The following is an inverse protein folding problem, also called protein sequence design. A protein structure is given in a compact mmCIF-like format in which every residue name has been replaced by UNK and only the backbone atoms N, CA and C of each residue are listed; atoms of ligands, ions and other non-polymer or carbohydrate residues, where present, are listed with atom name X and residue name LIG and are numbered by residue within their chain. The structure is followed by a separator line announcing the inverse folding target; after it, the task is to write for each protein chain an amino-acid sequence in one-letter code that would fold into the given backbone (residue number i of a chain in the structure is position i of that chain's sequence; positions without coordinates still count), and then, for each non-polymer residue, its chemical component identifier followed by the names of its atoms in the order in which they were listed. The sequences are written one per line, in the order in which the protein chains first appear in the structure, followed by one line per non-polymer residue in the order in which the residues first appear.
data_IF_931927409601
#
_entry.id   IF_931927409601
#
_cell.length_a   1.000
_cell.length_b   1.000
_cell.length_c   1.000
_cell.angle_alpha   90.00
_cell.angle_beta   90.00
_cell.angle_gamma   90.00
#
_symmetry.space_group_name_H-M   'P 1'
#
loop_
_entity.id
_entity.type
_entity.pdbx_description
1 polymer ?
#
# COMPACT_ATOMS: atom_id res chain seq x y z
N UNK A 1 -17.97 -3.84 2.84
CA UNK A 1 -17.21 -5.22 2.61
C UNK A 1 -18.43 -6.21 3.04
N UNK A 2 -19.16 -6.38 3.92
CA UNK A 2 -20.24 -7.26 4.21
C UNK A 2 -21.16 -7.37 2.77
N UNK A 3 -21.54 -6.85 2.06
CA UNK A 3 -22.25 -7.08 0.33
C UNK A 3 -21.56 -7.96 -0.23
N UNK A 4 -20.07 -7.73 -0.24
CA UNK A 4 -19.21 -8.51 -1.36
C UNK A 4 -18.49 -9.84 -0.56
N UNK A 5 -18.62 -9.91 0.85
CA UNK A 5 -18.36 -11.36 1.37
C UNK A 5 -19.76 -12.18 1.18
N UNK A 6 -20.79 -11.91 1.46
CA UNK A 6 -22.08 -12.82 1.23
C UNK A 6 -21.67 -13.11 -0.11
N UNK A 7 -21.69 -12.13 -1.45
CA UNK A 7 -21.53 -12.62 -3.19
C UNK A 7 -20.87 -13.41 -3.49
N UNK A 8 -19.68 -13.42 -2.52
CA UNK A 8 -18.29 -14.25 -3.03
C UNK A 8 -17.86 -14.86 -1.64
N UNK A 9 -18.98 -15.49 -1.22
CA UNK A 9 -19.12 -16.66 -0.36
C UNK A 9 -18.83 -18.33 -1.18
N UNK A 10 -18.15 -18.81 -0.47
CA UNK A 10 -17.47 -19.95 -1.13
C UNK A 10 -16.61 -20.19 -2.01
N UNK A 11 -15.95 -18.76 -2.21
CA UNK A 11 -15.04 -19.09 -3.13
C UNK A 11 -13.58 -18.02 -2.03
N UNK A 12 -12.18 -18.67 -2.29
CA UNK A 12 -11.19 -18.04 -1.64
C UNK A 12 -11.17 -16.21 -2.12
N UNK A 13 -11.37 -15.68 -0.98
CA UNK A 13 -11.11 -14.12 -1.71
C UNK A 13 -10.59 -13.38 -0.36
N UNK A 14 -10.03 -12.22 -0.83
CA UNK A 14 -9.46 -11.14 0.11
C UNK A 14 -10.11 -9.60 0.24
N UNK A 15 -10.63 -9.40 1.39
CA UNK A 15 -11.41 -8.01 1.09
C UNK A 15 -10.50 -7.07 2.02
N UNK A 16 -9.89 -6.01 1.26
CA UNK A 16 -8.86 -4.68 1.27
C UNK A 16 -9.82 -3.52 1.20
N UNK A 17 -9.17 -2.57 2.13
CA UNK A 17 -9.58 -1.07 1.79
C UNK A 17 -9.09 -0.63 0.96
N UNK A 18 -9.33 -0.42 -0.52
CA UNK A 18 -9.41 0.21 -1.09
C UNK A 18 -8.94 1.68 -1.16
N UNK A 19 -9.19 2.27 0.13
CA UNK A 19 -8.81 3.77 -0.23
C UNK A 19 -7.66 3.99 0.10
N UNK A 20 -6.27 3.05 0.77
CA UNK A 20 -4.82 3.01 1.01
C UNK A 20 -4.19 2.26 1.00
N UNK A 21 -4.90 0.78 0.56
CA UNK A 21 -4.09 0.03 0.43
C UNK A 21 -4.36 -0.78 -0.95
N UNK A 22 -3.50 -1.46 -1.62
CA UNK A 22 -3.84 -2.26 -2.61
C UNK A 22 -3.38 -3.62 -2.47
N UNK A 23 -4.03 -4.59 -2.67
CA UNK A 23 -3.26 -6.17 -1.68
C UNK A 23 -3.46 -6.74 -3.21
N UNK A 24 -2.39 -7.52 -3.41
CA UNK A 24 -1.93 -8.46 -4.74
C UNK A 24 -1.60 -9.72 -4.27
N UNK A 25 -2.32 -10.76 -4.58
CA UNK A 25 -1.65 -12.13 -3.95
C UNK A 25 -1.23 -12.73 -5.22
N UNK A 26 -0.21 -13.23 -4.39
CA UNK A 26 1.15 -13.76 -5.02
C UNK A 26 0.58 -15.15 -6.40
N UNK A 27 -0.47 -15.74 -5.95
CA UNK A 27 -1.00 -16.69 -7.25
C UNK A 27 -2.08 -15.74 -8.00
N UNK A 28 -1.95 -16.03 -9.11
CA UNK A 28 -2.46 -15.34 -10.35
C UNK A 28 -4.42 -15.33 -9.81
N UNK A 29 -4.66 -13.77 -10.04
CA UNK A 29 -6.15 -13.39 -9.46
C UNK A 29 -6.71 -12.42 -9.78
N UNK A 30 -8.10 -12.49 -9.54
CA UNK A 30 -9.24 -11.47 -10.18
C UNK A 30 -9.17 -10.08 -9.09
N UNK A 31 -8.92 -9.12 -9.42
CA UNK A 31 -8.52 -7.85 -8.35
C UNK A 31 -10.08 -7.23 -8.75
N UNK A 32 -11.47 -7.43 -7.88
CA UNK A 32 -12.11 -6.90 -8.19
C UNK A 32 -12.11 -5.57 -7.38
N UNK A 33 -12.61 -4.35 -8.33
CA UNK A 33 -13.04 -3.11 -8.12
C UNK A 33 -14.48 -3.05 -7.91
N UNK A 34 -14.94 -2.07 -6.49
CA UNK A 34 -16.11 -1.45 -6.87
C UNK A 34 -16.50 -0.48 -8.12
N UNK A 35 -15.83 0.43 -8.43
CA UNK A 35 -16.01 1.75 -9.22
C UNK A 35 -13.97 1.97 -9.43
N UNK A 36 -14.29 2.63 -11.19
CA UNK A 36 -13.07 2.98 -11.13
C UNK A 36 -12.40 4.35 -10.66
N UNK A 37 -13.39 4.69 -10.08
CA UNK A 37 -12.80 6.09 -9.30
C UNK A 37 -12.35 5.35 -7.40
N UNK A 38 -11.82 4.29 -7.32
CA UNK A 38 -11.52 4.13 -6.00
C UNK A 38 -9.98 4.26 -6.07
N UNK A 39 -9.56 4.57 -4.88
CA UNK A 39 -7.91 5.09 -5.33
C UNK A 39 -6.95 3.51 -5.37
N UNK A 40 -7.25 2.86 -5.07
CA UNK A 40 -6.64 1.19 -5.59
C UNK A 40 -7.04 0.87 -6.77
N UNK A 41 -7.98 1.17 -7.37
CA UNK A 41 -8.24 1.04 -9.55
C UNK A 41 -7.08 1.82 -9.54
N UNK A 42 -7.09 3.22 -9.13
CA UNK A 42 -6.31 4.29 -9.95
C UNK A 42 -4.79 3.84 -9.86
N UNK A 43 -4.41 3.01 -8.68
CA UNK A 43 -2.99 3.12 -8.32
C UNK A 43 -2.61 1.52 -9.18
N UNK A 44 -3.79 0.67 -9.12
CA UNK A 44 -3.25 -0.01 -10.22
C UNK A 44 -2.92 0.32 -11.34
N UNK A 45 -3.59 0.94 -12.14
CA UNK A 45 -3.96 1.53 -13.36
C UNK A 45 -2.56 2.10 -13.37
N UNK A 46 -1.85 3.51 -12.98
CA UNK A 46 -1.13 3.21 -13.43
C UNK A 46 0.38 2.69 -12.96
N UNK A 47 -0.01 1.89 -12.12
CA UNK A 47 1.24 0.24 -12.38
C UNK A 47 0.79 -0.23 -13.56
N UNK A 48 -0.15 -0.19 -14.22
CA UNK A 48 0.05 -1.05 -16.06
C UNK A 48 -0.84 -2.14 -15.64
N UNK A 49 -1.68 -2.41 -14.06
CA UNK A 49 -2.82 -3.89 -14.00
C UNK A 49 -3.45 -3.28 -14.77
N UNK A 50 -4.19 -1.87 -15.11
CA UNK A 50 -5.42 -1.50 -16.27
C UNK A 50 -5.31 -1.86 -17.22
N UNK A 51 -4.41 -2.95 -17.93
CA UNK A 51 -4.74 -2.88 -19.64
C UNK A 51 -5.77 -3.20 -20.32
N UNK A 52 -6.38 -4.65 -19.54
CA UNK A 52 -7.34 -5.36 -20.56
C UNK A 52 -8.62 -5.52 -19.45
N UNK A 53 -8.91 -4.21 -18.81
CA UNK A 53 -10.13 -4.13 -17.48
C UNK A 53 -11.42 -5.20 -18.01
N UNK A 54 -11.92 -6.07 -17.44
CA UNK A 54 -13.19 -6.93 -17.76
C UNK A 54 -14.32 -5.70 -16.76
N UNK A 55 -15.49 -5.57 -17.34
CA UNK A 55 -16.94 -4.93 -16.54
C UNK A 55 -17.98 -5.62 -16.69
N UNK A 56 -18.21 -5.50 -15.31
CA UNK A 56 -19.35 -6.35 -15.09
C UNK A 56 -20.80 -5.35 -14.89
N UNK A 57 -21.35 -5.41 -15.64
CA UNK A 57 -22.71 -4.31 -15.65
C UNK A 57 -23.35 -4.36 -14.41
N UNK A 58 -24.08 -3.49 -13.98
CA UNK A 58 -24.65 -2.96 -12.57
C UNK A 58 -26.61 -2.89 -12.79
N UNK A 59 -27.17 -2.59 -12.20
CA UNK A 59 -28.67 -2.02 -11.86
C UNK A 59 -28.40 -0.70 -13.32
N UNK A 60 -29.35 -0.45 -14.23
CA UNK A 60 -29.70 0.84 -14.78
C UNK A 60 -28.93 2.22 -14.00
N UNK A 61 -28.12 3.00 -15.12
CA UNK A 61 -27.74 4.27 -14.29
C UNK A 61 -26.70 3.70 -13.15
N UNK A 62 -26.34 2.64 -12.84
CA UNK A 62 -25.09 2.30 -11.78
C UNK A 62 -23.71 2.22 -13.14
N UNK A 63 -22.79 2.45 -12.03
CA UNK A 63 -21.89 2.55 -12.91
C UNK A 63 -20.70 0.91 -12.42
N UNK A 64 -20.71 -0.06 -13.66
CA UNK A 64 -20.30 -1.16 -13.26
C UNK A 64 -19.15 -1.63 -12.63
N UNK A 65 -19.05 -2.82 -12.20
CA UNK A 65 -17.93 -3.48 -11.46
C UNK A 65 -16.53 -3.68 -12.28
N UNK A 66 -15.41 -3.64 -11.49
CA UNK A 66 -14.49 -3.73 -12.74
C UNK A 66 -12.97 -5.02 -12.25
N UNK A 67 -12.97 -5.82 -12.84
CA UNK A 67 -11.71 -6.33 -12.67
C UNK A 67 -10.67 -6.67 -13.53
N UNK A 68 -9.62 -6.74 -12.74
CA UNK A 68 -8.49 -7.07 -13.18
C UNK A 68 -7.60 -8.19 -12.84
N UNK A 69 -7.23 -8.93 -13.99
CA UNK A 69 -6.17 -10.28 -14.00
C UNK A 69 -4.87 -9.51 -13.48
N UNK A 70 -4.30 -10.43 -12.17
CA UNK A 70 -2.95 -10.39 -12.20
C UNK A 70 -2.09 -11.67 -11.73
N UNK A 71 -1.63 -12.00 -12.25
CA UNK A 71 -0.73 -13.25 -12.45
C UNK A 71 1.02 -12.92 -12.13
N UNK A 72 1.58 -11.79 -11.65
CA UNK A 72 2.90 -11.84 -11.54
C UNK A 72 3.26 -10.06 -10.77
N UNK A 73 2.52 -10.23 -9.52
CA UNK A 73 2.43 -8.96 -9.23
C UNK A 73 4.05 -8.59 -8.55
N UNK A 74 4.56 -9.62 -8.21
CA UNK A 74 6.84 -9.06 -7.84
C UNK A 74 7.18 -8.08 -8.92
N UNK A 75 6.48 -8.74 -10.08
CA UNK A 75 6.90 -7.99 -11.38
C UNK A 75 7.08 -6.46 -10.98
N UNK A 76 6.16 -5.92 -10.22
CA UNK A 76 6.05 -4.31 -10.36
C UNK A 76 6.74 -3.59 -9.24
N UNK A 77 7.57 -4.76 -8.43
CA UNK A 77 8.79 -3.73 -7.74
C UNK A 77 9.86 -3.13 -9.21
N UNK A 78 9.56 -3.73 -10.16
CA UNK A 78 10.30 -2.99 -11.21
C UNK A 78 10.08 -1.54 -11.74
N UNK A 79 9.01 -0.70 -11.49
CA UNK A 79 8.12 0.33 -11.17
C UNK A 79 8.76 0.87 -9.97
N UNK A 80 9.23 0.51 -9.17
CA UNK A 80 10.03 1.15 -7.66
C UNK A 80 10.90 1.26 -7.68
N UNK A 81 11.59 2.78 -6.63
CA UNK A 81 13.11 2.36 -6.38
C UNK A 81 13.61 1.20 -4.80
N UNK A 82 14.17 0.31 -5.93
CA UNK A 82 14.44 -0.91 -4.59
C UNK A 82 14.89 -0.56 -3.70
N UNK A 83 14.75 -0.84 -2.55
CA UNK A 83 15.69 -0.65 -0.75
C UNK A 83 16.10 -2.28 -0.70
N UNK A 84 17.45 -2.13 0.20
CA UNK A 84 17.74 -3.82 1.04
C UNK A 84 16.15 -3.94 1.99
N UNK A 85 15.66 -4.97 1.31
CA UNK A 85 14.54 -5.62 2.05
C UNK A 85 14.85 -5.50 4.03
N UNK A 86 13.89 -4.96 4.14
CA UNK A 86 13.28 -4.86 5.79
C UNK A 86 12.19 -5.56 5.99
N UNK A 87 12.13 -6.35 6.86
CA UNK A 87 11.18 -7.40 7.48
C UNK A 87 10.85 -6.90 8.63
N UNK A 88 9.35 -6.30 8.82
CA UNK A 88 9.35 -6.11 10.44
C UNK A 88 8.36 -7.13 11.17
N UNK A 89 8.60 -7.21 12.07
CA UNK A 89 7.78 -7.56 13.03
C UNK A 89 6.58 -8.91 12.99
N UNK A 90 5.58 -8.24 12.18
CA UNK A 90 4.26 -7.99 11.88
C UNK A 90 4.47 -9.25 10.93
N UNK A 91 5.44 -9.43 10.37
CA UNK A 91 5.58 -10.11 8.78
C UNK A 91 5.60 -9.28 7.34
N UNK A 92 5.53 -8.28 7.44
CA UNK A 92 5.86 -7.29 6.27
C UNK A 92 6.97 -6.92 5.78
N UNK A 93 7.55 -7.18 4.74
CA UNK A 93 8.90 -6.66 4.46
C UNK A 93 8.60 -5.84 2.82
N UNK A 94 9.28 -4.54 3.69
CA UNK A 94 9.45 -3.43 2.54
C UNK A 94 10.65 -3.66 1.38
N UNK A 95 10.23 -3.83 0.26
CA UNK A 95 10.58 -4.16 -0.94
C UNK A 95 11.34 -2.79 -1.49
N UNK A 96 10.40 -1.83 -2.05
CA UNK A 96 11.01 -0.38 -2.63
C UNK A 96 9.66 0.57 -2.16
N UNK A 97 10.14 2.05 -3.26
CA UNK A 97 9.40 2.94 -2.82
C UNK A 97 9.30 3.76 -4.16
N UNK A 98 8.31 4.66 -3.89
CA UNK A 98 8.02 5.25 -4.99
C UNK A 98 7.02 6.75 -4.99
N UNK A 99 7.69 8.03 -5.11
CA UNK A 99 7.37 9.28 -5.02
C UNK A 99 6.76 9.69 -6.49
N UNK A 100 5.46 9.78 -6.38
CA UNK A 100 4.44 10.83 -7.42
C UNK A 100 4.34 12.34 -7.35
N UNK A 101 4.62 13.14 -7.88
CA UNK A 101 3.68 14.53 -8.13
C UNK A 101 2.56 14.24 -8.70
N UNK A 102 1.89 15.16 -7.93
CA UNK A 102 0.33 15.13 -7.99
C UNK A 102 -0.37 16.78 -8.02
N UNK A 103 -1.38 16.87 -8.82
CA UNK A 103 -1.69 18.07 -8.83
C UNK A 103 -0.69 19.23 -9.85
N UNK A 104 -0.10 18.76 -10.54
CA UNK A 104 1.34 19.59 -11.15
C UNK A 104 2.45 19.89 -10.01
N UNK A 105 2.33 18.81 -9.32
CA UNK A 105 3.14 19.14 -8.34
C UNK A 105 3.08 19.75 -7.05
N UNK A 106 1.62 20.40 -6.63
CA UNK A 106 1.41 20.85 -5.58
C UNK A 106 1.27 19.87 -4.28
N UNK A 107 0.77 18.70 -4.62
CA UNK A 107 1.02 17.38 -3.85
C UNK A 107 2.19 16.24 -4.34
N UNK A 108 2.06 15.77 -3.11
CA UNK A 108 2.38 14.50 -3.45
C UNK A 108 2.51 13.37 -3.08
N UNK A 109 2.37 12.35 -3.56
CA UNK A 109 1.89 10.23 -3.47
C UNK A 109 3.09 9.68 -2.98
N UNK A 110 3.71 9.26 -1.61
CA UNK A 110 4.42 8.25 -0.83
C UNK A 110 4.01 6.87 -1.67
N UNK A 111 4.31 5.58 -2.05
CA UNK A 111 4.30 4.66 -2.38
C UNK A 111 5.09 3.63 -2.02
N UNK A 112 4.76 2.80 -1.10
CA UNK A 112 5.02 1.66 -0.77
C UNK A 112 5.65 0.15 -0.62
N UNK A 113 6.28 -0.18 -1.74
CA UNK A 113 5.66 -1.87 -1.92
C UNK A 113 6.42 -2.56 -1.05
N UNK A 114 5.66 -3.29 -0.11
CA UNK A 114 5.51 -4.13 0.57
C UNK A 114 5.17 -5.99 0.26
N UNK A 115 5.89 -7.05 0.68
CA UNK A 115 5.55 -8.09 0.71
C UNK A 115 5.54 -9.13 2.20
N UNK A 116 4.44 -9.78 2.45
CA UNK A 116 3.80 -10.46 3.41
C UNK A 116 4.87 -11.35 3.17
N UNK A 117 5.98 -11.47 3.76
CA UNK A 117 6.78 -12.36 3.52
C UNK A 117 6.72 -13.50 4.66
N UNK A 118 6.17 -13.21 5.85
CA UNK A 118 6.40 -14.44 7.00
C UNK A 118 4.29 -14.35 7.12
N UNK A 119 4.13 -15.15 7.79
CA UNK A 119 2.98 -15.88 8.38
C UNK A 119 2.33 -14.41 9.04
N UNK A 120 1.18 -13.94 8.33
CA UNK A 120 1.11 -12.58 9.24
C UNK A 120 0.04 -12.61 10.55
N UNK A 121 0.86 -11.41 11.47
CA UNK A 121 0.52 -11.82 13.22
C UNK A 121 -1.09 -11.23 12.55
N UNK A 122 -1.87 -11.91 13.71
CA UNK A 122 -2.95 -11.44 13.66
C UNK A 122 -2.81 -9.95 14.38
N UNK A 123 -3.82 -8.80 13.63
CA UNK A 123 -3.67 -7.49 14.34
C UNK A 123 -4.52 -6.71 13.27
N UNK A 124 -4.57 -5.24 13.82
CA UNK A 124 -4.60 -3.94 12.83
C UNK A 124 -3.53 -3.73 12.45
N UNK A 125 -3.24 -3.06 11.79
CA UNK A 125 -1.73 -2.68 11.47
C UNK A 125 -1.79 -1.36 10.72
N UNK A 126 -1.58 -0.14 10.71
CA UNK A 126 -1.67 0.78 10.28
C UNK A 126 0.45 1.37 10.16
N UNK A 127 0.27 2.10 8.60
CA UNK A 127 1.28 2.12 8.43
C UNK A 127 1.39 3.85 8.68
N UNK A 128 2.87 4.58 9.91
CA UNK A 128 3.10 5.51 9.52
C UNK A 128 4.19 6.49 8.50
N UNK A 129 3.75 7.27 8.05
CA UNK A 129 4.74 8.24 6.92
C UNK A 129 5.40 9.26 7.58
N UNK A 130 6.30 9.40 7.85
CA UNK A 130 6.26 11.16 8.17
C UNK A 130 7.84 11.67 7.18
N UNK A 131 7.41 12.60 6.78
CA UNK A 131 8.38 13.89 5.88
C UNK A 131 8.67 14.38 6.67
N UNK A 132 10.25 14.29 6.22
CA UNK A 132 11.18 15.15 6.70
C UNK A 132 11.85 16.27 5.89
N UNK A 133 12.25 17.54 6.25
CA UNK A 133 12.63 18.64 5.54
C UNK A 133 14.27 18.72 5.83
N UNK A 134 15.39 18.62 5.02
CA UNK A 134 16.67 18.92 5.25
C UNK A 134 16.42 20.27 6.28
N UNK A 135 17.52 19.69 6.94
CA UNK A 135 18.22 20.14 8.18
C UNK A 135 16.46 20.60 9.40
N UNK A 136 15.69 19.78 9.63
CA UNK A 136 14.99 19.44 10.23
C UNK A 136 15.20 18.49 11.01
N UNK A 137 14.71 18.85 12.39
CA UNK A 137 14.78 17.90 13.67
C UNK A 137 13.54 16.81 13.82
N UNK A 138 12.31 17.76 13.18
CA UNK A 138 11.13 16.76 13.17
C UNK A 138 10.19 16.81 12.30
N UNK A 139 9.61 15.79 12.43
CA UNK A 139 8.44 15.44 10.76
C UNK A 139 7.52 16.94 10.72
N UNK A 140 7.82 17.09 8.99
CA UNK A 140 7.30 18.43 8.74
C UNK A 140 5.85 18.12 8.26
N UNK A 141 5.76 16.91 7.84
CA UNK A 141 4.05 16.48 7.98
C UNK A 141 4.03 14.47 8.06
N UNK A 142 2.94 14.43 8.65
CA UNK A 142 2.41 13.08 9.37
C UNK A 142 1.53 12.62 8.40
N UNK A 143 1.31 11.08 7.96
CA UNK A 143 0.50 10.86 7.06
C UNK A 143 0.07 9.36 7.86
N UNK A 144 -0.57 8.87 8.51
CA UNK A 144 -0.73 7.09 8.81
C UNK A 144 -2.09 7.05 8.31
N UNK A 145 -2.33 5.44 7.55
CA UNK A 145 -2.61 4.49 6.60
C UNK A 145 -3.25 3.39 7.21
N UNK A 146 -4.59 2.90 7.07
CA UNK A 146 -4.46 1.67 7.28
C UNK A 146 -4.07 0.83 6.07
N UNK A 147 -3.75 -0.46 6.53
CA UNK A 147 -3.13 -1.60 5.34
C UNK A 147 -3.58 -2.72 5.13
N UNK A 148 -5.21 -2.82 5.42
CA UNK A 148 -6.05 -4.22 5.20
C UNK A 148 -4.85 -5.25 6.08
N UNK A 149 -4.67 -4.98 7.69
CA UNK A 149 -3.77 -6.47 7.19
C UNK A 149 -4.25 -7.37 7.76
N UNK A 150 -5.66 -6.94 8.05
CA UNK A 150 -6.37 -8.45 8.50
C UNK A 150 -7.13 -8.96 7.09
N UNK A 151 -6.29 -9.23 5.60
CA UNK A 151 -6.68 -9.59 4.69
C UNK A 151 -5.23 -9.91 4.04
N UNK A 152 -4.18 -9.70 4.73
CA UNK A 152 -3.11 -10.49 4.38
C UNK A 152 -2.89 -11.84 4.50
N UNK A 153 -2.05 -12.21 3.13
CA UNK A 153 -1.83 -13.92 3.15
C UNK A 153 -0.25 -13.86 3.02
N UNK A 154 0.10 -14.83 3.92
CA UNK A 154 1.20 -14.75 3.30
C UNK A 154 1.76 -15.07 1.68
N UNK A 155 2.52 -14.31 1.52
CA UNK A 155 2.86 -14.60 -0.05
C UNK A 155 2.72 -13.13 -0.81
N UNK A 156 1.40 -12.93 -0.65
CA UNK A 156 1.16 -11.32 -0.77
C UNK A 156 1.92 -9.95 -1.30
N UNK A 157 1.73 -9.30 -2.08
CA UNK A 157 2.01 -8.20 -2.20
C UNK A 157 1.33 -7.00 -1.78
N UNK A 158 1.67 -6.13 -0.97
CA UNK A 158 0.91 -4.71 -0.46
C UNK A 158 1.91 -3.64 -1.05
N UNK A 159 0.53 -2.49 -1.95
CA UNK A 159 0.99 -1.09 -2.33
C UNK A 159 0.26 -0.80 -1.36
N UNK A 160 0.94 0.32 -0.34
CA UNK A 160 0.23 1.71 0.05
C UNK A 160 0.48 3.15 -0.01
N UNK A 161 -0.28 4.04 0.13
CA UNK A 161 0.15 5.41 -0.51
C UNK A 161 -0.21 5.77 0.57
N UNK A 162 0.61 7.23 1.11
CA UNK A 162 0.27 8.50 1.54
C UNK A 162 0.16 9.63 0.86
N UNK A 163 -0.75 10.78 0.89
CA UNK A 163 -0.44 11.88 0.14
C UNK A 163 -0.17 13.07 1.17
N UNK A 164 0.46 14.12 0.38
CA UNK A 164 1.02 15.21 1.31
C UNK A 164 0.93 16.24 0.21
N UNK A 165 0.53 17.56 1.25
CA UNK A 165 0.94 18.84 0.62
C UNK A 165 2.56 19.09 0.12
N UNK A 166 2.94 19.55 -1.07
CA UNK A 166 4.37 19.80 -1.14
C UNK A 166 4.59 20.84 -0.32
N UNK A 167 5.33 20.46 0.27
CA UNK A 167 6.52 21.75 1.45
C UNK A 167 7.38 22.51 0.40
N UNK A 168 7.41 24.06 1.15
CA UNK A 168 7.96 24.65 0.25
C UNK A 168 9.76 24.10 0.21
N UNK A 169 10.07 23.56 1.06
CA UNK A 169 11.53 23.27 1.60
C UNK A 169 11.73 21.67 0.81
N UNK A 170 13.13 21.39 0.19
CA UNK A 170 13.85 20.33 0.21
C UNK A 170 13.59 19.13 1.02
N UNK A 171 12.41 18.13 0.46
CA UNK A 171 12.71 16.95 1.07
C UNK A 171 13.60 16.18 0.91
N UNK A 172 14.24 15.49 2.56
CA UNK A 172 15.52 14.76 2.70
C UNK A 172 14.91 13.43 2.59
N UNK A 173 14.13 13.11 3.33
CA UNK A 173 13.78 11.86 3.77
C UNK A 173 12.20 11.40 3.72
N UNK A 174 11.85 10.21 4.33
CA UNK A 174 10.38 9.78 4.91
C UNK A 174 11.16 8.73 5.80
N UNK A 175 10.31 8.82 6.91
CA UNK A 175 10.20 7.84 7.75
C UNK A 175 8.96 7.08 7.87
N UNK A 176 9.15 5.62 7.58
CA UNK A 176 7.99 4.85 7.29
C UNK A 176 8.30 3.59 8.50
N UNK A 177 7.53 2.78 8.62
CA UNK A 177 7.04 1.38 9.23
C UNK A 177 5.53 1.27 9.61
N UNK A 178 5.41 0.01 10.34
CA UNK A 178 3.51 -0.13 11.02
C UNK A 178 4.16 -0.64 12.55
N UNK A 179 2.32 0.05 12.83
CA UNK A 179 2.05 -0.34 14.28
C UNK A 179 0.98 -0.67 14.45
N UNK A 180 0.54 -1.59 15.59
CA UNK A 180 -0.28 -2.12 15.98
C UNK A 180 -1.50 -1.18 16.37
N UNK A 181 -2.90 -1.12 15.75
CA UNK A 181 -4.25 -0.47 16.32
C UNK A 181 -4.97 -1.23 17.38
N UNK A 182 -5.20 -0.87 18.48
CA UNK A 182 -4.89 0.22 19.02
C UNK A 182 -3.78 0.64 20.15
N UNK A 183 -2.99 -0.39 19.97
CA UNK A 183 -2.11 -0.67 21.18
C UNK A 183 -0.81 0.41 21.06
N UNK A 184 -0.68 1.13 19.79
CA UNK A 184 0.10 1.98 19.04
C UNK A 184 1.60 1.32 19.38
N UNK A 185 1.52 -0.22 19.14
CA UNK A 185 3.29 -0.48 18.94
C UNK A 185 3.71 -0.38 17.57
N UNK A 186 4.78 -0.30 17.90
CA UNK A 186 5.48 0.12 16.48
C UNK A 186 6.47 -1.71 16.24
N UNK A 187 6.18 -1.57 15.31
CA UNK A 187 6.32 -3.21 14.43
C UNK A 187 8.08 -3.19 14.39
N UNK A 188 8.58 -3.62 15.47
CA UNK A 188 10.28 -3.40 14.88
C UNK A 188 10.94 -4.03 13.87
N UNK A 189 12.07 -3.68 13.64
CA UNK A 189 12.76 -4.87 12.55
C UNK A 189 13.12 -6.32 12.94
N UNK A 190 12.84 -6.97 12.32
CA UNK A 190 13.61 -8.59 12.47
C UNK A 190 14.73 -9.10 13.02
N UNK A 191 15.90 -8.57 12.46
CA UNK A 191 16.48 -8.58 12.19
C UNK A 191 17.67 -7.92 13.68
N UNK A 192 16.85 -6.05 13.53
CA UNK A 192 17.07 -5.64 14.67
C UNK A 192 16.39 -5.41 15.92
N UNK A 193 15.77 -5.70 16.67
CA UNK A 193 14.50 -5.56 17.11
C UNK A 193 14.83 -3.60 18.23
N UNK A 194 15.67 -3.00 18.19
CA UNK A 194 16.03 -2.01 18.71
C UNK A 194 15.29 -0.33 17.48
N UNK A 195 15.71 -1.45 16.60
CA UNK A 195 14.61 -0.41 15.09
C UNK A 195 13.47 -0.71 14.90
N UNK A 196 12.84 0.66 14.24
CA UNK A 196 11.18 0.21 14.66
C UNK A 196 10.68 1.16 13.30
N UNK A 197 11.29 1.66 12.41
CA UNK A 197 11.35 2.59 10.89
C UNK A 197 12.35 2.65 9.90
N UNK A 198 11.86 2.57 9.25
CA UNK A 198 12.72 2.38 8.12
C UNK A 198 12.68 3.69 7.32
N UNK A 199 13.98 4.41 7.06
CA UNK A 199 14.97 5.73 6.53
C UNK A 199 14.59 5.73 5.32
N UNK A 200 13.57 6.07 3.72
CA UNK A 200 13.43 6.48 2.96
C UNK A 200 14.26 7.55 2.07
N UNK A 201 15.81 7.60 1.86
CA UNK A 201 16.31 8.85 1.60
C UNK A 201 15.62 9.56 -0.17
N UNK A 202 15.41 10.92 -0.22
CA UNK A 202 15.04 11.02 -1.83
C UNK A 202 16.40 11.62 -1.95
N UNK A 203 16.52 10.97 -3.19
CA UNK A 203 17.60 11.84 -4.18
C UNK A 203 17.77 13.30 -4.93
N UNK A 204 18.74 13.66 -4.41
CA UNK A 204 19.27 15.04 -5.24
C UNK A 204 18.57 15.13 -6.72
#
# INVERSE_FOLDING_TARGET
AAFFDILLRGYPHQLADGQTALLLPDEPAELLFTFTNVPAYQIAASLGLATAPQQFPRRANEPPYVALTVSAPGQLLAAFDPIEPVTLANGATLLGWRLEPLNDGARLRLLTFWQISEPPVDGHFQQFNHLYLVGGTEPAAVSDVYTSSRAWAQGDYLVTWAEFDRPAGAIDHFDVGMYSWPDLTRSSWQLDPSLNLITLVVPE
#
